data_IF_771310462962
#
_entry.id   IF_771310462962
#
_cell.length_a   1.000
_cell.length_b   1.000
_cell.length_c   1.000
_cell.angle_alpha   90.00
_cell.angle_beta   90.00
_cell.angle_gamma   90.00
#
_symmetry.space_group_name_H-M   'P 1'
#
loop_
_entity.id
_entity.type
_entity.pdbx_description
1 polymer ?
#
# COMPACT_ATOMS: atom_id res chain seq x y z
N UNK A 1 11.75 -8.62 19.13
CA UNK A 1 10.88 -8.23 17.81
C UNK A 1 12.18 -8.67 17.21
N UNK A 2 13.44 -7.88 17.06
CA UNK A 2 14.59 -7.73 15.84
C UNK A 2 15.34 -9.41 15.74
N UNK A 3 14.71 -10.50 16.48
CA UNK A 3 15.08 -11.66 16.42
C UNK A 3 14.56 -12.53 15.35
N UNK A 4 13.20 -12.08 15.87
CA UNK A 4 11.75 -12.66 14.89
C UNK A 4 11.74 -11.90 13.62
N UNK A 5 12.06 -10.54 13.29
CA UNK A 5 12.10 -9.95 11.90
C UNK A 5 13.05 -10.48 11.21
N UNK A 6 14.64 -10.80 11.91
CA UNK A 6 15.61 -11.35 11.13
C UNK A 6 15.13 -12.99 10.67
N UNK A 7 14.55 -13.53 11.60
CA UNK A 7 14.56 -14.78 10.80
C UNK A 7 13.56 -14.93 9.93
N UNK A 8 12.39 -13.87 10.04
CA UNK A 8 11.11 -13.94 9.05
C UNK A 8 11.48 -13.53 7.75
N UNK A 9 12.32 -12.68 7.40
CA UNK A 9 13.38 -11.70 6.28
C UNK A 9 14.20 -12.58 5.38
N UNK A 10 15.01 -13.56 6.44
CA UNK A 10 15.59 -14.39 5.80
C UNK A 10 15.35 -15.33 5.53
N UNK A 11 14.05 -15.79 5.77
CA UNK A 11 13.17 -17.05 5.48
C UNK A 11 12.25 -16.90 3.87
N UNK A 12 12.09 -15.74 3.96
CA UNK A 12 11.17 -14.76 2.89
C UNK A 12 12.04 -14.76 1.55
N UNK A 13 13.79 -13.94 1.98
CA UNK A 13 14.43 -13.77 1.03
C UNK A 13 14.86 -15.38 -0.20
N UNK A 14 14.97 -16.08 0.78
CA UNK A 14 15.01 -17.57 -0.06
C UNK A 14 13.57 -17.99 -0.77
N UNK A 15 12.60 -16.95 -0.48
CA UNK A 15 11.63 -17.90 -1.77
C UNK A 15 11.84 -17.48 -3.03
N UNK A 16 11.83 -18.67 -3.97
CA UNK A 16 11.61 -18.19 -5.21
C UNK A 16 10.53 -17.24 -5.77
N UNK A 17 9.48 -17.43 -4.95
CA UNK A 17 8.32 -16.64 -5.35
C UNK A 17 8.28 -15.04 -4.81
N UNK A 18 9.28 -14.86 -3.84
CA UNK A 18 9.59 -13.52 -4.01
C UNK A 18 10.53 -12.59 -5.39
N UNK A 19 11.74 -13.55 -5.52
CA UNK A 19 12.30 -13.33 -6.72
C UNK A 19 11.74 -13.37 -7.70
N UNK A 20 10.88 -14.06 -8.29
CA UNK A 20 9.90 -13.96 -9.56
C UNK A 20 8.66 -13.01 -9.03
N UNK A 21 8.63 -12.45 -7.81
CA UNK A 21 7.94 -11.21 -8.28
C UNK A 21 8.66 -10.11 -8.25
N UNK A 22 9.50 -9.75 -7.47
CA UNK A 22 10.76 -8.89 -7.53
C UNK A 22 11.24 -8.88 -9.30
N UNK A 23 11.32 -9.56 -9.88
CA UNK A 23 11.77 -9.73 -11.49
C UNK A 23 10.72 -8.95 -11.99
N UNK A 24 9.31 -8.82 -11.47
CA UNK A 24 7.81 -8.75 -12.30
C UNK A 24 8.10 -7.35 -11.97
N UNK A 25 8.07 -7.13 -10.48
CA UNK A 25 7.90 -5.66 -10.31
C UNK A 25 8.80 -4.31 -10.45
N UNK A 26 10.12 -5.04 -10.99
CA UNK A 26 11.43 -3.99 -11.06
C UNK A 26 11.49 -4.20 -12.68
N UNK A 27 10.68 -4.66 -13.68
CA UNK A 27 9.99 -5.08 -14.76
C UNK A 27 8.87 -3.91 -15.22
N UNK A 28 7.96 -3.94 -13.97
CA UNK A 28 6.67 -3.04 -14.19
C UNK A 28 7.51 -1.77 -14.19
N UNK A 29 8.47 -1.45 -13.10
CA UNK A 29 8.11 -0.23 -12.81
C UNK A 29 9.57 0.37 -14.12
N UNK A 30 10.14 -0.61 -14.53
CA UNK A 30 11.40 0.14 -15.79
C UNK A 30 10.63 0.46 -16.90
N UNK A 31 9.04 -0.67 -17.50
CA UNK A 31 8.35 -0.22 -18.38
C UNK A 31 7.30 1.12 -18.14
N UNK A 32 6.90 1.33 -16.90
CA UNK A 32 6.02 2.69 -16.89
C UNK A 32 7.06 3.87 -16.62
N UNK A 33 8.15 3.74 -16.55
CA UNK A 33 8.97 4.93 -16.66
C UNK A 33 9.29 4.77 -18.00
N UNK A 34 9.78 4.03 -18.57
CA UNK A 34 10.14 3.82 -20.58
C UNK A 34 8.83 4.16 -21.18
N UNK A 35 7.55 3.92 -20.84
CA UNK A 35 6.27 4.54 -21.02
C UNK A 35 5.88 5.92 -20.51
N UNK A 36 6.13 6.45 -19.57
CA UNK A 36 6.24 7.67 -18.95
C UNK A 36 6.77 8.91 -19.75
N UNK A 37 8.05 8.42 -20.54
CA UNK A 37 9.31 8.89 -20.87
C UNK A 37 8.42 8.63 -22.40
N UNK A 38 8.87 7.69 -23.00
CA UNK A 38 8.95 7.50 -24.53
C UNK A 38 7.89 8.14 -24.93
N UNK A 39 6.43 8.19 -24.44
CA UNK A 39 4.98 8.11 -24.74
C UNK A 39 4.11 9.05 -24.16
N UNK A 40 4.39 10.01 -23.53
CA UNK A 40 3.85 11.14 -22.84
C UNK A 40 2.05 11.69 -23.82
N UNK A 41 2.02 11.66 -24.70
CA UNK A 41 1.20 11.80 -25.33
C UNK A 41 0.26 10.51 -25.17
N UNK A 42 0.82 9.61 -25.20
CA UNK A 42 -0.35 8.71 -24.59
C UNK A 42 -0.82 8.22 -23.04
N UNK A 43 -0.45 8.97 -22.58
CA UNK A 43 -0.89 9.63 -21.06
C UNK A 43 -1.71 10.54 -20.81
N UNK A 44 -1.94 11.30 -21.72
CA UNK A 44 -2.96 12.54 -21.49
C UNK A 44 -1.94 13.56 -21.35
N UNK A 45 -0.32 13.55 -21.47
CA UNK A 45 0.55 14.94 -21.22
C UNK A 45 0.55 15.58 -21.86
N UNK A 46 -0.06 17.15 -22.63
CA UNK A 46 0.89 18.32 -23.06
C UNK A 46 1.51 18.87 -21.97
N UNK A 47 2.12 18.44 -20.83
CA UNK A 47 2.47 19.30 -19.66
C UNK A 47 4.68 18.69 -19.91
N UNK A 48 5.09 19.26 -19.55
CA UNK A 48 6.40 18.87 -19.23
C UNK A 48 6.57 17.81 -18.55
N UNK A 49 7.71 16.82 -18.76
CA UNK A 49 7.99 16.04 -17.99
C UNK A 49 8.38 16.14 -16.89
N UNK A 50 7.74 15.80 -15.42
CA UNK A 50 8.77 16.00 -14.44
C UNK A 50 8.73 14.57 -13.32
N UNK A 51 9.60 14.88 -12.30
CA UNK A 51 10.18 13.72 -11.26
C UNK A 51 9.00 13.43 -10.68
N UNK A 52 8.27 14.11 -10.17
CA UNK A 52 6.69 14.18 -9.18
C UNK A 52 6.03 13.78 -10.27
N UNK A 53 5.38 14.04 -11.75
CA UNK A 53 4.46 13.43 -12.14
C UNK A 53 4.69 11.97 -12.52
N UNK A 54 6.18 11.31 -13.07
CA UNK A 54 6.65 9.81 -13.22
C UNK A 54 6.38 9.50 -11.38
N UNK A 55 6.63 10.10 -10.48
CA UNK A 55 6.39 9.46 -9.00
C UNK A 55 4.78 9.30 -8.50
N UNK A 56 3.79 9.91 -9.57
CA UNK A 56 1.76 9.50 -9.36
C UNK A 56 1.89 8.77 -10.17
N UNK A 57 2.49 8.37 -11.72
CA UNK A 57 2.08 7.39 -12.53
C UNK A 57 2.89 6.22 -11.82
N UNK A 58 4.29 6.04 -10.97
CA UNK A 58 4.47 4.82 -10.29
C UNK A 58 3.77 4.49 -9.18
N UNK A 59 3.21 5.20 -8.79
CA UNK A 59 2.00 5.10 -7.63
C UNK A 59 1.01 4.26 -7.94
N UNK A 60 0.47 4.67 -8.89
CA UNK A 60 -0.51 3.67 -9.90
C UNK A 60 -0.45 2.10 -9.79
N UNK A 61 0.94 1.79 -10.23
CA UNK A 61 1.08 0.49 -10.46
C UNK A 61 1.57 0.25 -9.05
N UNK A 62 2.23 1.09 -8.26
CA UNK A 62 2.90 0.79 -6.66
C UNK A 62 1.01 0.36 -6.07
N UNK A 63 0.12 0.86 -5.85
CA UNK A 63 -1.30 0.76 -5.33
C UNK A 63 -1.25 -0.74 -6.11
N UNK A 64 -1.76 -1.68 -6.96
CA UNK A 64 -1.92 -2.60 -7.01
C UNK A 64 -1.44 -3.81 -6.92
N UNK A 65 0.42 -3.61 -7.31
CA UNK A 65 0.95 -4.64 -6.76
C UNK A 65 1.99 -4.75 -5.24
N UNK A 66 1.85 -3.98 -4.80
CA UNK A 66 2.53 -3.56 -3.50
C UNK A 66 0.89 -4.82 -2.51
N UNK A 67 -0.17 -4.05 -3.08
CA UNK A 67 -1.21 -4.55 -2.12
C UNK A 67 -1.46 -6.58 -2.03
N UNK A 68 -0.69 -6.61 -3.93
CA UNK A 68 -1.04 -8.51 -4.31
C UNK A 68 -0.34 -9.15 -3.89
N UNK A 69 1.10 -8.22 -3.92
CA UNK A 69 2.29 -8.85 -3.31
C UNK A 69 2.25 -9.24 -1.50
N UNK A 70 2.01 -8.21 -1.06
CA UNK A 70 1.38 -7.94 0.77
C UNK A 70 0.92 -9.14 0.80
N UNK A 71 -0.11 -9.52 0.41
CA UNK A 71 -1.13 -10.70 0.45
C UNK A 71 -0.29 -11.81 0.07
N UNK A 72 0.69 -12.17 -0.70
CA UNK A 72 1.17 -13.63 -1.25
C UNK A 72 2.39 -13.85 -0.23
N UNK A 73 2.72 -12.64 0.29
CA UNK A 73 4.10 -12.92 1.37
C UNK A 73 3.30 -12.86 3.05
N UNK A 74 2.36 -12.33 3.50
CA UNK A 74 1.98 -12.01 4.65
C UNK A 74 0.93 -13.03 5.25
N UNK A 75 0.24 -13.61 4.21
CA UNK A 75 -1.37 -14.13 4.66
C UNK A 75 -0.89 -15.09 5.45
N UNK A 76 -0.24 -15.93 5.38
CA UNK A 76 0.56 -16.78 6.17
C UNK A 76 0.70 -16.73 7.59
N UNK A 77 1.69 -15.37 7.98
CA UNK A 77 1.96 -14.79 8.82
C UNK A 77 1.43 -15.64 10.16
N UNK A 78 0.97 -15.72 10.59
CA UNK A 78 0.28 -16.08 11.82
C UNK A 78 -0.38 -17.29 11.69
N UNK A 79 -1.44 -17.21 10.75
CA UNK A 79 -2.53 -18.24 10.46
C UNK A 79 -1.22 -19.39 10.35
N UNK A 80 -0.88 -19.81 9.20
CA UNK A 80 0.10 -20.47 9.15
C UNK A 80 1.06 -21.24 10.23
N UNK A 81 1.62 -20.81 11.19
CA UNK A 81 2.30 -21.35 12.13
C UNK A 81 1.27 -21.88 13.24
N UNK A 82 0.06 -20.93 13.31
CA UNK A 82 -1.44 -21.86 14.47
C UNK A 82 -1.91 -23.00 13.40
N UNK A 83 -1.98 -23.33 12.07
CA UNK A 83 -2.28 -24.39 11.63
C UNK A 83 -1.19 -25.15 11.80
N UNK A 84 0.11 -25.17 11.36
CA UNK A 84 0.84 -25.66 11.52
C UNK A 84 1.62 -26.40 13.18
N UNK A 85 0.92 -25.90 14.31
CA UNK A 85 1.04 -26.09 15.47
C UNK A 85 2.45 -25.15 15.95
N UNK A 86 3.24 -25.12 14.75
CA UNK A 86 4.37 -24.09 15.50
C UNK A 86 4.62 -23.27 15.54
N UNK A 87 3.41 -22.29 16.04
CA UNK A 87 3.46 -21.57 17.17
C UNK A 87 3.82 -21.72 18.64
N UNK A 88 3.07 -22.85 18.93
CA UNK A 88 3.43 -23.18 20.36
C UNK A 88 5.26 -23.84 20.55
N UNK A 89 6.23 -24.26 19.52
CA UNK A 89 7.43 -24.16 19.51
C UNK A 89 8.12 -22.61 19.68
N UNK A 90 7.57 -21.75 19.42
CA UNK A 90 7.93 -20.21 18.49
C UNK A 90 7.78 -19.80 19.98
N UNK A 91 6.25 -19.89 20.71
CA UNK A 91 6.38 -19.22 21.49
C UNK A 91 6.67 -19.87 23.34
N UNK A 92 6.97 -21.72 23.22
CA UNK A 92 7.97 -21.70 24.28
C UNK A 92 9.75 -21.16 24.27
N UNK A 93 10.08 -20.03 23.32
CA UNK A 93 10.95 -19.30 23.28
C UNK A 93 10.59 -17.96 24.24
N UNK A 94 11.70 -17.04 25.08
CA UNK A 94 11.74 -16.14 25.92
C UNK A 94 11.17 -14.96 24.67
N UNK A 95 10.08 -15.05 24.07
CA UNK A 95 9.30 -14.21 22.95
C UNK A 95 8.03 -14.22 23.24
N UNK A 96 7.49 -13.37 23.48
CA UNK A 96 5.95 -12.04 23.59
C UNK A 96 5.31 -12.62 22.43
N UNK A 97 3.81 -12.59 22.58
CA UNK A 97 3.23 -12.69 21.59
C UNK A 97 2.79 -11.26 20.44
N UNK A 98 3.66 -10.16 21.45
CA UNK A 98 3.84 -8.56 20.87
C UNK A 98 4.77 -8.57 19.77
N UNK A 99 5.89 -9.61 20.53
CA UNK A 99 7.23 -9.71 19.65
C UNK A 99 6.97 -10.28 18.42
N UNK A 100 6.36 -11.23 18.29
CA UNK A 100 5.88 -12.26 17.89
C UNK A 100 5.34 -11.41 15.91
N UNK A 101 4.28 -10.25 16.32
CA UNK A 101 3.50 -10.09 15.40
C UNK A 101 4.41 -8.66 15.03
N UNK A 102 5.05 -7.73 15.93
CA UNK A 102 5.58 -7.38 15.43
C UNK A 102 6.65 -7.65 14.40
N UNK A 103 7.16 -8.17 14.51
CA UNK A 103 8.51 -8.85 13.96
C UNK A 103 8.11 -9.64 12.62
N UNK A 104 6.74 -10.38 12.53
CA UNK A 104 6.38 -10.78 11.19
C UNK A 104 6.10 -9.63 10.53
N UNK A 105 5.43 -8.33 10.87
CA UNK A 105 5.32 -7.23 10.10
C UNK A 105 6.47 -6.44 10.02
N UNK A 106 7.67 -6.37 10.67
CA UNK A 106 8.58 -5.27 9.99
C UNK A 106 9.79 -6.56 8.64
N UNK A 107 9.53 -7.65 9.36
CA UNK A 107 10.52 -8.64 8.42
C UNK A 107 9.75 -9.03 7.15
N UNK A 108 8.34 -8.67 6.95
CA UNK A 108 7.57 -8.93 5.85
C UNK A 108 7.96 -7.89 5.22
N UNK A 109 7.62 -6.37 5.75
CA UNK A 109 8.18 -5.25 5.10
C UNK A 109 9.12 -4.85 4.57
N UNK A 110 10.26 -5.68 5.41
CA UNK A 110 11.39 -5.46 4.89
C UNK A 110 11.82 -6.28 3.43
N UNK A 111 11.10 -7.86 3.50
CA UNK A 111 11.21 -8.41 2.45
C UNK A 111 10.57 -7.26 1.61
N UNK A 112 9.52 -7.05 1.25
CA UNK A 112 9.01 -6.17 0.56
C UNK A 112 9.88 -5.24 -0.02
N UNK A 113 10.49 -4.26 0.69
CA UNK A 113 10.97 -3.01 0.63
C UNK A 113 12.07 -3.38 -0.07
N UNK A 114 12.71 -4.19 -0.61
CA UNK A 114 13.76 -4.82 -1.59
C UNK A 114 13.36 -4.76 -2.53
N UNK A 115 12.07 -4.91 -3.67
CA UNK A 115 11.65 -5.14 -4.86
C UNK A 115 11.53 -3.51 -5.41
N UNK A 116 10.79 -2.68 -3.95
CA UNK A 116 10.66 -1.70 -4.46
C UNK A 116 11.17 -0.77 -4.16
N UNK A 117 12.37 -1.02 -3.76
CA UNK A 117 14.19 0.39 -3.58
C UNK A 117 14.54 -0.06 -4.69
N UNK A 118 14.60 -1.27 -4.99
CA UNK A 118 15.59 -1.70 -6.61
C UNK A 118 14.39 -1.11 -7.70
N UNK A 119 13.84 -1.08 -7.55
CA UNK A 119 12.75 -1.21 -8.75
C UNK A 119 12.50 0.10 -8.88
N UNK A 120 11.77 1.05 -8.00
CA UNK A 120 11.64 2.90 -8.35
C UNK A 120 13.02 3.21 -7.99
N UNK A 121 14.43 2.57 -7.27
CA UNK A 121 15.36 3.30 -7.48
C UNK A 121 16.33 3.16 -8.39
N UNK A 122 16.26 2.05 -9.68
CA UNK A 122 16.45 1.78 -11.51
C UNK A 122 15.49 2.85 -12.02
N UNK A 123 13.85 2.53 -11.53
CA UNK A 123 13.14 3.85 -12.71
C UNK A 123 13.29 5.17 -12.24
N UNK A 124 13.66 5.60 -10.78
CA UNK A 124 14.44 7.11 -10.62
C UNK A 124 15.75 7.56 -11.11
N UNK A 125 16.33 6.30 -10.99
CA UNK A 125 17.90 6.83 -12.35
C UNK A 125 17.52 6.85 -13.35
N UNK A 126 16.51 6.05 -13.67
CA UNK A 126 16.36 6.14 -15.52
C UNK A 126 15.49 7.83 -15.90
N UNK A 127 14.76 8.23 -14.69
CA UNK A 127 13.68 9.62 -14.85
C UNK A 127 14.92 10.49 -14.51
N UNK A 128 15.94 10.35 -13.94
CA UNK A 128 16.99 11.60 -13.35
C UNK A 128 17.78 12.14 -14.80
N UNK A 129 18.20 10.87 -15.75
CA UNK A 129 18.89 11.08 -16.64
C UNK A 129 18.21 11.32 -17.95
N UNK A 130 16.78 11.14 -17.68
CA UNK A 130 15.93 11.50 -19.33
C UNK A 130 15.12 12.73 -18.97
N UNK A 131 14.85 13.03 -17.63
CA UNK A 131 13.79 14.23 -17.50
C UNK A 131 14.21 15.41 -16.88
N UNK A 132 14.07 16.56 -17.33
CA UNK A 132 15.29 17.79 -17.07
C UNK A 132 14.59 18.48 -15.91
N UNK A 133 13.27 18.31 -15.71
CA UNK A 133 12.85 19.13 -14.54
C UNK A 133 12.47 17.92 -13.20
N UNK A 134 13.46 17.29 -13.00
CA UNK A 134 13.51 15.72 -11.72
C UNK A 134 14.01 16.19 -10.70
N UNK A 135 13.29 16.44 -9.50
CA UNK A 135 13.76 17.08 -7.97
C UNK A 135 13.63 14.99 -7.47
N UNK A 136 14.83 15.02 -7.15
CA UNK A 136 15.54 14.14 -6.50
C UNK A 136 15.06 13.76 -4.98
N UNK A 137 15.17 15.17 -4.08
CA UNK A 137 13.73 14.59 -2.90
C UNK A 137 12.80 14.36 -2.79
N UNK A 138 11.72 14.77 -3.92
CA UNK A 138 10.24 14.58 -4.08
C UNK A 138 10.14 12.89 -4.30
N UNK A 139 11.43 12.63 -5.49
CA UNK A 139 11.34 11.51 -5.80
C UNK A 139 11.91 10.38 -4.43
N UNK A 140 12.65 11.08 -3.82
CA UNK A 140 13.00 9.75 -2.45
C UNK A 140 11.82 10.34 -1.18
N UNK A 141 10.93 11.43 -1.46
CA UNK A 141 9.81 11.55 -0.37
C UNK A 141 9.09 9.99 -0.90
N UNK A 142 8.65 10.22 -2.77
CA UNK A 142 7.72 8.97 -3.30
C UNK A 142 8.37 7.86 -2.89
N UNK A 143 9.41 7.39 -2.89
CA UNK A 143 10.15 6.20 -2.46
C UNK A 143 9.80 5.49 -0.78
N UNK A 144 10.13 6.67 -0.24
CA UNK A 144 9.89 6.45 1.69
C UNK A 144 8.35 6.52 1.86
N UNK A 145 7.43 6.82 1.05
CA UNK A 145 6.06 6.52 1.22
C UNK A 145 5.90 5.32 0.87
N UNK A 146 6.17 4.94 0.12
CA UNK A 146 5.48 3.39 -0.51
C UNK A 146 6.31 2.62 0.11
N UNK A 147 7.40 2.89 0.93
CA UNK A 147 7.14 1.51 2.01
C UNK A 147 6.89 1.51 2.82
N UNK A 148 6.35 3.13 3.35
CA UNK A 148 5.23 3.21 4.56
C UNK A 148 4.02 2.52 3.27
N UNK A 149 3.48 2.64 2.47
CA UNK A 149 1.97 1.96 2.12
C UNK A 149 2.72 0.92 2.44
N UNK A 150 3.69 -0.05 1.50
CA UNK A 150 3.81 -1.35 2.18
C UNK A 150 3.91 -2.01 2.99
N UNK A 151 3.90 -1.05 4.35
CA UNK A 151 3.82 -1.37 5.47
C UNK A 151 2.36 -1.63 6.24
N UNK A 152 1.92 -0.29 5.48
CA UNK A 152 0.22 -0.38 5.81
C UNK A 152 -0.72 -2.12 5.06
N UNK A 153 -0.10 -2.17 3.97
CA UNK A 153 -0.50 -3.52 3.21
C UNK A 153 0.02 -4.67 4.24
N UNK A 154 0.98 -4.74 4.72
CA UNK A 154 1.25 -5.87 5.09
C UNK A 154 0.42 -5.88 6.42
N UNK A 155 0.49 -4.98 7.31
CA UNK A 155 -0.23 -4.55 8.82
C UNK A 155 -1.26 -5.45 8.53
N UNK A 156 -2.16 -4.72 7.64
CA UNK A 156 -3.76 -5.52 7.17
C UNK A 156 -3.55 -6.92 7.16
N UNK A 157 -2.71 -7.65 5.82
CA UNK A 157 -2.49 -8.32 6.01
C UNK A 157 -2.62 -9.55 7.16
N UNK A 158 -1.14 -9.23 7.79
CA UNK A 158 -1.15 -9.89 9.23
C UNK A 158 -1.87 -9.63 10.45
N UNK A 159 -2.73 -8.33 10.30
CA UNK A 159 -3.85 -8.68 11.11
C UNK A 159 -5.02 -9.33 10.65
N UNK A 160 -5.47 -9.79 9.74
CA UNK A 160 -6.28 -10.25 9.12
C UNK A 160 -5.30 -12.22 9.59
N UNK A 161 -4.13 -12.19 9.14
CA UNK A 161 -3.80 -13.01 9.48
C UNK A 161 -3.81 -13.78 10.93
N UNK A 162 -3.61 -12.78 11.76
CA UNK A 162 -3.75 -13.12 13.01
C UNK A 162 -4.75 -13.17 13.63
N UNK A 163 -5.99 -12.57 13.22
CA UNK A 163 -7.50 -13.24 12.80
C UNK A 163 -7.98 -14.18 12.83
N UNK A 164 -7.57 -15.27 12.37
CA UNK A 164 -8.13 -16.57 11.99
C UNK A 164 -7.05 -17.28 12.36
N UNK A 165 -7.07 -18.58 12.56
CA UNK A 165 -6.54 -19.65 12.71
C UNK A 165 -6.53 -20.98 11.54
N UNK A 166 -7.04 -20.31 10.43
CA UNK A 166 -7.04 -20.89 8.81
C UNK A 166 -6.21 -20.17 7.85
N UNK A 167 -5.08 -20.62 6.96
CA UNK A 167 -4.73 -19.86 5.83
C UNK A 167 -5.25 -19.98 5.14
N UNK A 168 -6.33 -20.49 4.66
CA UNK A 168 -7.55 -20.50 3.39
C UNK A 168 -8.28 -19.28 4.00
N UNK A 169 -8.58 -19.36 5.11
CA UNK A 169 -9.56 -17.97 5.77
C UNK A 169 -8.48 -16.20 5.51
N UNK A 170 -7.63 -16.70 5.79
CA UNK A 170 -6.64 -15.82 6.18
C UNK A 170 -6.57 -15.29 4.81
N UNK A 171 -6.32 -15.90 3.50
CA UNK A 171 -6.42 -15.69 2.36
C UNK A 171 -7.52 -15.15 1.71
N UNK A 172 -8.33 -15.96 1.69
CA UNK A 172 -9.92 -15.11 1.28
C UNK A 172 -10.54 -13.95 1.71
N UNK A 173 -9.55 -13.72 3.46
CA UNK A 173 -10.43 -12.16 3.74
C UNK A 173 -9.03 -11.34 3.45
N UNK A 174 -7.92 -11.48 2.87
CA UNK A 174 -7.28 -10.51 2.36
C UNK A 174 -7.31 -10.16 0.70
N UNK A 175 -7.47 -11.21 0.11
CA UNK A 175 -8.33 -10.71 -1.46
C UNK A 175 -9.50 -10.37 -1.26
N UNK A 176 -10.17 -10.68 -0.25
CA UNK A 176 -11.55 -9.62 -0.35
C UNK A 176 -11.48 -8.33 0.28
N UNK A 177 -10.30 -7.85 0.89
CA UNK A 177 -9.91 -6.92 1.15
C UNK A 177 -9.81 -5.98 0.47
N UNK A 178 -8.63 -6.41 -0.16
CA UNK A 178 -7.95 -5.90 -1.51
C UNK A 178 -9.01 -5.97 -2.77
N UNK A 179 -9.83 -6.73 -2.76
CA UNK A 179 -10.70 -6.57 -4.14
C UNK A 179 -11.83 -5.07 -3.74
N UNK A 180 -12.18 -5.09 -2.56
CA UNK A 180 -12.93 -4.26 -2.14
C UNK A 180 -12.49 -2.94 -2.11
N UNK A 181 -11.44 -2.65 -1.83
CA UNK A 181 -10.89 -1.55 -1.46
C UNK A 181 -10.34 -1.14 -2.43
N UNK A 182 -9.47 -1.42 -3.10
CA UNK A 182 -8.42 -1.38 -4.54
C UNK A 182 -9.12 -1.97 -5.98
N UNK A 183 -10.12 -2.08 -6.14
CA UNK A 183 -11.07 -2.31 -7.48
C UNK A 183 -12.48 -2.03 -7.47
N UNK A 184 -13.25 -2.64 -6.55
CA UNK A 184 -14.85 -1.81 -6.33
C UNK A 184 -14.86 -0.62 -5.97
N UNK A 185 -14.34 0.01 -4.48
CA UNK A 185 -14.44 1.06 -3.79
C UNK A 185 -14.86 2.28 -4.23
N UNK A 186 -14.63 2.35 -5.63
CA UNK A 186 -14.73 3.82 -6.61
C UNK A 186 -16.27 3.23 -6.93
N UNK A 187 -16.42 1.82 -7.78
CA UNK A 187 -17.89 1.29 -7.37
C UNK A 187 -18.75 1.75 -6.34
N UNK A 188 -18.67 1.57 -5.68
CA UNK A 188 -19.30 1.51 -3.96
C UNK A 188 -19.58 3.18 -3.64
N UNK A 189 -18.49 3.99 -4.08
CA UNK A 189 -18.70 5.36 -3.77
C UNK A 189 -19.15 6.07 -4.89
N UNK A 190 -19.26 5.99 -5.80
CA UNK A 190 -20.47 6.31 -7.21
C UNK A 190 -21.66 5.75 -6.88
N UNK A 191 -22.07 4.66 -6.42
CA UNK A 191 -23.10 4.05 -5.89
C UNK A 191 -23.63 4.46 -4.78
N UNK A 192 -23.53 4.80 -3.66
CA UNK A 192 -23.40 5.42 -2.94
C UNK A 192 -23.87 7.07 -3.14
N UNK A 193 -23.31 7.87 -3.60
CA UNK A 193 -23.71 9.23 -4.49
C UNK A 193 -24.88 9.13 -5.12
N UNK A 194 -24.81 8.02 -6.34
CA UNK A 194 -26.10 8.34 -7.25
C UNK A 194 -27.42 7.56 -6.21
N UNK A 195 -26.89 6.71 -5.30
CA UNK A 195 -28.48 6.83 -4.31
C UNK A 195 -28.98 7.57 -3.28
N UNK A 196 -27.94 8.48 -2.94
CA UNK A 196 -28.28 9.69 -1.34
C UNK A 196 -28.81 11.06 -2.80
N UNK A 197 -28.42 10.82 -3.55
CA UNK A 197 -29.22 12.00 -4.88
C UNK A 197 -30.32 11.62 -5.40
N UNK A 198 -30.96 10.36 -5.18
CA UNK A 198 -32.14 10.23 -5.89
C UNK A 198 -32.14 10.04 -7.16
N UNK A 199 -31.30 8.71 -7.29
CA UNK A 199 -30.72 8.08 -8.53
C UNK A 199 -30.68 9.23 -9.87
N UNK A 200 -29.99 9.90 -9.30
CA UNK A 200 -29.30 11.29 -10.21
C UNK A 200 -28.03 10.99 -10.08
N UNK A 201 -27.02 11.98 -11.08
CA UNK A 201 -25.60 12.17 -10.54
C UNK A 201 -26.06 14.21 -10.55
N UNK A 202 -25.24 14.39 -8.85
CA UNK A 202 -25.16 16.05 -8.53
C UNK A 202 -24.62 16.57 -9.17
N UNK A 203 -25.41 17.99 -9.53
CA UNK A 203 -24.46 18.95 -10.16
C UNK A 203 -22.75 19.11 -9.69
N UNK A 204 -23.03 19.63 -7.73
CA UNK A 204 -22.20 19.39 -7.70
C UNK A 204 -21.97 18.36 -6.37
N UNK A 205 -20.46 17.84 -6.24
CA UNK A 205 -20.23 16.65 -5.62
C UNK A 205 -20.44 16.86 -3.89
N UNK A 206 -21.12 15.95 -2.95
CA UNK A 206 -21.34 16.22 -1.76
C UNK A 206 -20.36 15.95 -0.94
N UNK A 207 -19.48 16.92 -0.29
CA UNK A 207 -18.70 16.89 0.81
C UNK A 207 -18.32 15.80 1.58
N UNK A 208 -18.95 15.15 1.90
CA UNK A 208 -18.64 14.06 2.59
C UNK A 208 -17.89 12.67 1.91
N UNK A 209 -17.77 12.79 0.44
CA UNK A 209 -17.37 11.85 -0.42
C UNK A 209 -15.82 12.00 -0.71
N UNK A 210 -15.09 13.56 0.09
CA UNK A 210 -13.90 13.43 0.26
C UNK A 210 -13.07 12.57 0.87
N UNK A 211 -14.00 11.99 1.87
CA UNK A 211 -13.54 10.91 3.26
C UNK A 211 -13.73 9.73 2.66
N UNK A 212 -14.91 9.41 2.57
CA UNK A 212 -15.40 8.03 2.10
C UNK A 212 -14.40 7.62 1.00
N UNK A 213 -13.76 8.17 -0.29
CA UNK A 213 -12.77 8.12 -1.17
C UNK A 213 -11.40 8.07 -0.40
N UNK A 214 -10.82 8.95 0.46
CA UNK A 214 -9.84 8.70 1.43
C UNK A 214 -9.81 7.14 2.31
N UNK A 215 -10.58 6.03 2.36
CA UNK A 215 -11.18 5.14 2.84
C UNK A 215 -9.71 4.16 2.29
N UNK A 216 -9.74 3.98 1.07
CA UNK A 216 -8.84 2.83 0.75
C UNK A 216 -7.45 3.28 0.86
N UNK A 217 -6.52 2.29 0.76
CA UNK A 217 -5.43 2.43 1.62
C UNK A 217 -4.28 3.12 -0.01
N UNK A 218 -4.98 3.04 -0.88
CA UNK A 218 -3.75 3.60 -2.14
C UNK A 218 -4.43 4.85 -2.63
N UNK A 219 -5.66 5.29 -2.19
CA UNK A 219 -6.05 6.68 -1.87
C UNK A 219 -5.65 7.68 -1.30
N UNK A 220 -5.63 7.26 0.19
CA UNK A 220 -4.46 7.89 1.22
C UNK A 220 -3.07 7.38 0.74
N UNK A 221 -2.27 6.70 0.15
CA UNK A 221 -1.30 6.89 0.07
C UNK A 221 -1.07 8.01 -1.05
N UNK A 222 -1.59 8.32 -2.29
CA UNK A 222 -1.95 9.01 -3.56
C UNK A 222 -1.78 10.44 -2.61
N UNK A 223 -3.19 10.50 -1.76
CA UNK A 223 -3.48 12.18 -0.75
C UNK A 223 -1.85 12.30 -0.03
N UNK A 224 -1.62 11.36 0.87
CA UNK A 224 -0.50 11.76 1.58
C UNK A 224 0.33 12.13 0.70
N UNK A 225 1.47 11.61 -0.51
CA UNK A 225 1.94 12.43 -1.65
C UNK A 225 1.73 13.53 -1.94
N UNK A 226 0.62 13.96 -1.95
CA UNK A 226 0.40 15.42 -1.98
C UNK A 226 0.67 16.42 -1.34
N UNK A 227 0.21 15.68 -0.05
CA UNK A 227 0.35 16.10 1.52
C UNK A 227 2.04 16.74 1.26
N UNK A 228 2.83 15.90 1.32
CA UNK A 228 4.24 15.62 1.52
C UNK A 228 5.08 16.37 0.14
N UNK A 229 5.02 16.61 -0.97
CA UNK A 229 4.94 16.82 -2.12
C UNK A 229 4.16 17.44 -2.98
N UNK A 230 4.28 18.92 -2.85
CA UNK A 230 3.31 20.15 -3.37
C UNK A 230 3.63 20.09 -4.07
N UNK A 231 4.15 19.86 -5.34
CA UNK A 231 3.87 20.14 -6.82
C UNK A 231 3.22 19.07 -7.39
N UNK A 232 2.82 17.87 -6.54
CA UNK A 232 1.85 16.73 -6.68
C UNK A 232 0.29 17.15 -6.88
N UNK A 233 -0.02 18.39 -6.13
CA UNK A 233 -1.21 19.19 -5.95
C UNK A 233 -1.66 19.72 -7.37
N UNK A 234 -0.55 20.03 -7.78
CA UNK A 234 -0.70 20.86 -9.18
C UNK A 234 -1.15 20.28 -10.29
N UNK A 235 -0.40 18.75 -10.21
CA UNK A 235 -0.29 17.75 -11.24
C UNK A 235 -1.61 16.98 -11.37
N UNK A 236 -1.99 16.44 -9.45
CA UNK A 236 -3.27 15.07 -9.60
C UNK A 236 -4.95 16.58 -9.66
N UNK A 237 -4.58 18.16 -9.83
CA UNK A 237 -5.62 18.12 -9.50
C UNK A 237 -6.33 19.36 -10.80
N UNK A 238 -6.55 18.55 -11.95
CA UNK A 238 -7.68 18.67 -12.84
C UNK A 238 -9.02 18.66 -13.08
N UNK A 239 -9.02 17.97 -11.37
CA UNK A 239 -10.78 18.11 -11.44
C UNK A 239 -11.24 18.11 -9.83
N UNK A 240 -10.10 18.65 -8.72
CA UNK A 240 -10.51 18.94 -7.58
C UNK A 240 -11.43 20.11 -7.53
N UNK A 241 -12.57 19.61 -7.18
CA UNK A 241 -14.01 20.39 -6.74
C UNK A 241 -13.39 21.02 -5.14
N UNK A 242 -13.33 22.32 -5.24
CA UNK A 242 -13.26 23.21 -3.84
C UNK A 242 -14.36 22.83 -2.73
N UNK A 243 -13.71 21.70 -2.13
CA UNK A 243 -14.29 21.38 -1.04
C UNK A 243 -14.79 22.02 0.12
N UNK A 244 -15.50 23.17 0.27
CA UNK A 244 -15.30 23.75 1.16
C UNK A 244 -15.59 23.28 2.70
N UNK A 245 -14.83 21.94 3.21
CA UNK A 245 -14.64 21.04 4.05
C UNK A 245 -13.04 21.47 5.09
N UNK A 246 -13.47 22.01 6.20
CA UNK A 246 -12.23 21.41 7.35
C UNK A 246 -11.45 20.75 7.63
N UNK A 247 -12.22 19.55 7.21
CA UNK A 247 -11.43 17.99 6.71
C UNK A 247 -11.14 17.62 5.41
N UNK A 248 -11.21 18.45 4.50
CA UNK A 248 -10.59 17.86 3.17
C UNK A 248 -8.94 18.95 3.45
N UNK A 249 -8.51 18.34 3.47
CA UNK A 249 -6.94 18.42 3.31
C UNK A 249 -5.96 17.43 2.81
N UNK A 250 -4.78 17.41 2.54
CA UNK A 250 -3.94 16.63 2.25
C UNK A 250 -3.69 15.70 3.17
N UNK A 251 -3.44 16.08 4.24
CA UNK A 251 -2.79 15.48 5.44
C UNK A 251 -3.32 14.47 6.11
N UNK A 252 -5.05 14.07 5.68
CA UNK A 252 -6.33 13.37 6.36
C UNK A 252 -5.65 12.05 5.52
N UNK A 253 -5.16 12.03 4.21
CA UNK A 253 -3.98 10.89 3.58
C UNK A 253 -3.13 10.33 4.88
N UNK A 254 -2.46 11.20 5.55
CA UNK A 254 -1.18 10.96 6.11
C UNK A 254 -1.41 9.90 7.46
N UNK A 255 -2.88 10.48 8.02
CA UNK A 255 -3.61 10.15 8.90
C UNK A 255 -4.31 8.64 8.52
N UNK A 256 -5.00 8.29 7.51
CA UNK A 256 -5.78 7.46 7.18
C UNK A 256 -4.42 6.57 7.29
N UNK A 257 -3.06 6.45 6.04
CA UNK A 257 -2.57 5.75 6.25
C UNK A 257 -1.77 5.00 7.46
N UNK A 258 -1.65 6.23 9.10
CA UNK A 258 -1.52 5.49 9.77
C UNK A 258 -2.42 4.71 10.56
N UNK A 259 -3.61 4.43 10.47
CA UNK A 259 -4.81 3.90 10.61
C UNK A 259 -4.87 2.99 9.88
N UNK A 260 -4.54 2.84 9.23
CA UNK A 260 -4.20 1.03 8.40
C UNK A 260 -2.94 0.73 8.86
N UNK A 261 -2.03 1.22 9.16
CA UNK A 261 -0.98 0.39 9.79
C UNK A 261 -1.63 -0.14 11.33
N UNK A 262 -2.05 0.71 11.95
CA UNK A 262 -1.84 0.58 13.70
C UNK A 262 -3.75 -0.25 13.62
N UNK A 263 -4.73 -0.01 13.08
CA UNK A 263 -6.05 -0.85 13.99
C UNK A 263 -6.29 -1.41 12.97
N UNK A 264 -6.03 -2.52 11.75
CA UNK A 264 -5.90 -3.95 11.67
C UNK A 264 -4.71 -4.79 12.53
N UNK A 265 -3.81 -4.14 12.82
CA UNK A 265 -2.72 -4.69 13.43
C UNK A 265 -3.16 -5.05 15.13
N UNK A 266 -3.68 -4.06 15.51
CA UNK A 266 -4.17 -3.95 16.88
C UNK A 266 -5.74 -5.07 17.05
N UNK A 267 -6.45 -5.08 15.96
CA UNK A 267 -7.32 -6.01 15.96
C UNK A 267 -6.67 -7.55 16.08
N UNK A 268 -6.00 -7.76 14.75
CA UNK A 268 -5.61 -9.16 14.53
C UNK A 268 -4.80 -9.30 16.26
N UNK A 269 -3.94 -8.59 16.44
CA UNK A 269 -3.24 -8.94 18.04
C UNK A 269 -3.95 -9.58 18.81
N UNK A 270 -5.04 -8.35 19.27
CA UNK A 270 -6.41 -8.59 20.26
C UNK A 270 -6.71 -10.02 19.96
N UNK A 271 -7.07 -10.47 18.67
CA UNK A 271 -7.85 -11.61 18.57
C UNK A 271 -6.51 -12.84 18.67
N UNK A 272 -5.75 -12.54 18.17
CA UNK A 272 -4.41 -13.79 18.31
C UNK A 272 -3.93 -13.72 19.93
N UNK A 273 -3.81 -12.93 20.80
CA UNK A 273 -3.42 -12.84 22.35
C UNK A 273 -4.64 -13.81 22.96
N UNK A 274 -5.84 -13.76 22.46
CA UNK A 274 -6.96 -14.48 22.89
C UNK A 274 -7.62 -15.71 22.41
N UNK A 275 -6.84 -16.10 21.20
CA UNK A 275 -7.24 -17.10 20.81
C UNK A 275 -5.95 -18.78 21.52
N UNK A 276 -6.68 -19.69 21.89
CA UNK A 276 -5.89 -20.88 22.36
C UNK A 276 -4.99 -21.57 21.10
N UNK A 277 -4.16 -21.79 21.42
CA UNK A 277 -3.14 -22.34 20.31
C UNK A 277 -2.15 -23.75 20.56
#
# INVERSE_FOLDING_TARGET
VTAVAKKDFQDAVRSRSLWALSVVFVGLAMLTTFMYIEFPELLGGEEELSGVGLGLFLAGIASLFIGLTAIVIAYKALAGERELGSMKLLLGLPHTRRDVVLGKVLGRTATLAIPIVVGFGAAGLYGYLMISAFSFVDYLIFLGLTVVFALAFVSIVVGISGSTGSTSRASALAVGFFLLFELIWDGVTFGLVYLTNGFALPETMPNWIYIVNQIPPSSAYTTAMMALIPDAIVMGDSAAQEINAFYATEWLGVVMLVFWIVVPLAIGYRRFKNADL
#
